data_IF_029945875967
#
_entry.id   IF_029945875967
#
_cell.length_a   1.000
_cell.length_b   1.000
_cell.length_c   1.000
_cell.angle_alpha   90.00
_cell.angle_beta   90.00
_cell.angle_gamma   90.00
#
_symmetry.space_group_name_H-M   'P 1'
#
loop_
_entity.id
_entity.type
_entity.pdbx_description
1 polymer ?
#
# COMPACT_ATOMS: atom_id res chain seq x y z
N UNK A 1 -2.69 -6.64 14.03
CA UNK A 1 -2.22 -5.72 13.29
C UNK A 1 -3.15 -5.92 11.76
N UNK A 2 -3.95 -5.22 11.25
CA UNK A 2 -4.79 -5.56 9.77
C UNK A 2 -3.85 -6.11 9.02
N UNK A 3 -3.60 -6.96 7.99
CA UNK A 3 -2.65 -7.47 7.19
C UNK A 3 -3.62 -7.04 6.02
N UNK A 4 -2.88 -6.37 4.63
CA UNK A 4 -3.56 -5.84 3.66
C UNK A 4 -3.35 -6.86 2.70
N UNK A 5 -4.19 -6.96 1.67
CA UNK A 5 -3.63 -8.18 0.26
C UNK A 5 -3.07 -6.89 -0.48
N UNK A 6 -1.75 -7.17 -0.67
CA UNK A 6 -0.72 -6.03 -1.74
C UNK A 6 -0.84 -6.82 -3.28
N UNK A 7 -1.11 -5.78 -4.27
CA UNK A 7 -0.70 -6.63 -5.69
C UNK A 7 0.55 -5.68 -6.03
N UNK A 8 0.90 -5.33 -7.20
CA UNK A 8 1.62 -4.98 -7.83
C UNK A 8 1.25 -3.54 -8.15
N UNK A 9 0.14 -3.65 -8.50
CA UNK A 9 -0.44 -2.33 -8.85
C UNK A 9 -1.29 -1.70 -7.64
N UNK A 10 -1.65 -1.42 -6.81
CA UNK A 10 -1.70 -1.30 -5.42
C UNK A 10 -0.42 -0.55 -4.83
N UNK A 11 0.71 -1.36 -5.05
CA UNK A 11 1.92 -0.28 -4.70
C UNK A 11 2.57 0.29 -5.75
N UNK A 12 2.32 0.02 -6.73
CA UNK A 12 2.15 1.43 -7.75
C UNK A 12 1.73 2.88 -7.76
N UNK A 13 0.16 2.33 -6.87
CA UNK A 13 -0.79 3.10 -6.83
C UNK A 13 -0.06 4.26 -5.75
N UNK A 14 0.19 3.42 -4.59
CA UNK A 14 0.74 4.33 -3.21
C UNK A 14 2.24 5.19 -3.70
N UNK A 15 3.14 4.60 -4.69
CA UNK A 15 3.85 5.16 -4.83
C UNK A 15 3.88 6.58 -5.89
N UNK A 16 3.05 6.49 -7.01
CA UNK A 16 2.27 7.23 -7.30
C UNK A 16 1.95 9.00 -6.68
N UNK A 17 1.06 8.45 -5.62
CA UNK A 17 0.61 9.32 -4.80
C UNK A 17 1.13 9.81 -4.10
N UNK A 18 2.42 9.10 -3.79
CA UNK A 18 3.53 9.37 -2.49
C UNK A 18 4.24 10.74 -3.37
N UNK A 19 4.60 10.06 -4.94
CA UNK A 19 5.37 11.61 -5.23
C UNK A 19 4.52 12.59 -5.85
N UNK A 20 2.92 12.63 -5.77
CA UNK A 20 2.01 13.50 -6.03
C UNK A 20 1.72 14.65 -4.61
N UNK A 21 1.77 13.89 -3.35
CA UNK A 21 2.22 14.60 -2.09
C UNK A 21 0.67 15.00 -2.34
N UNK A 22 -0.42 14.56 -2.17
CA UNK A 22 -1.89 14.73 -1.76
C UNK A 22 -2.10 14.63 -0.70
N UNK A 23 -3.19 15.22 0.06
CA UNK A 23 -3.23 15.18 1.20
C UNK A 23 -3.98 14.40 1.44
N UNK A 24 -3.45 13.72 3.12
CA UNK A 24 -3.18 12.20 3.63
C UNK A 24 -4.71 11.47 3.32
N UNK A 25 -5.72 12.13 3.80
CA UNK A 25 -7.35 11.88 3.32
C UNK A 25 -7.42 11.33 1.97
N UNK A 26 -6.84 12.30 0.81
CA UNK A 26 -7.45 11.91 -0.52
C UNK A 26 -6.31 10.62 -0.91
N UNK A 27 -5.14 10.72 0.05
CA UNK A 27 -4.18 9.40 -0.53
C UNK A 27 -5.04 8.25 0.13
N UNK A 28 -5.50 8.41 1.11
CA UNK A 28 -6.27 7.23 1.86
C UNK A 28 -7.41 6.68 0.85
N UNK A 29 -8.18 7.44 0.44
CA UNK A 29 -9.69 7.51 -0.08
C UNK A 29 -9.05 6.70 -1.58
N UNK A 30 -8.24 7.07 -2.41
CA UNK A 30 -7.74 6.55 -3.11
C UNK A 30 -7.00 5.16 -3.33
N UNK A 31 -6.58 4.99 -2.32
CA UNK A 31 -6.60 3.14 -1.43
C UNK A 31 -7.33 2.29 -1.16
N UNK A 32 -8.12 3.15 -0.44
CA UNK A 32 -9.33 2.31 -0.28
C UNK A 32 -10.43 1.78 -1.86
N UNK A 33 -10.25 2.62 -2.67
CA UNK A 33 -11.15 2.48 -3.48
C UNK A 33 -10.44 0.79 -4.42
N UNK A 34 -9.11 0.97 -4.74
CA UNK A 34 -8.40 -0.17 -4.90
C UNK A 34 -8.69 -1.27 -3.83
N UNK A 35 -8.01 -0.97 -2.59
CA UNK A 35 -8.72 -2.17 -1.56
C UNK A 35 -10.01 -3.08 -1.29
N UNK A 36 -11.06 -2.13 -1.67
CA UNK A 36 -12.39 -2.55 -1.69
C UNK A 36 -12.37 -3.97 -2.21
N UNK A 37 -11.86 -3.98 -3.85
CA UNK A 37 -11.62 -5.54 -4.30
C UNK A 37 -11.44 -6.44 -3.67
N UNK A 38 -10.99 -6.42 -2.53
CA UNK A 38 -10.32 -7.42 -1.52
C UNK A 38 -10.95 -7.39 -0.07
N UNK A 39 -12.29 -6.74 -0.47
CA UNK A 39 -13.08 -6.43 1.21
C UNK A 39 -12.38 -5.77 1.80
N UNK A 40 -11.03 -4.68 1.60
CA UNK A 40 -10.55 -4.59 2.68
C UNK A 40 -10.69 -2.93 2.79
N UNK A 41 -10.37 -2.03 4.00
CA UNK A 41 -10.46 -0.77 3.75
C UNK A 41 -9.14 -0.16 4.99
N UNK A 42 -8.82 1.21 5.03
CA UNK A 42 -8.16 1.49 5.80
C UNK A 42 -8.90 2.74 6.57
N UNK A 43 -9.08 2.52 7.76
CA UNK A 43 -10.42 3.12 8.80
C UNK A 43 -9.38 3.87 9.69
N UNK A 44 -8.29 3.62 9.94
CA UNK A 44 -7.75 4.24 11.05
C UNK A 44 -6.23 5.24 10.75
N UNK A 45 -5.88 5.62 11.20
CA UNK A 45 -4.40 6.08 11.30
C UNK A 45 -3.26 4.98 11.47
N UNK A 46 -4.00 3.93 12.67
CA UNK A 46 -2.74 2.65 12.53
C UNK A 46 -2.99 2.01 11.65
N UNK A 47 -4.11 1.57 10.95
CA UNK A 47 -4.38 0.78 9.74
C UNK A 47 -3.40 1.42 8.26
N UNK A 48 -2.84 2.82 8.53
CA UNK A 48 -2.49 3.82 7.08
C UNK A 48 -0.88 3.74 7.50
N UNK A 49 -0.72 3.73 8.91
CA UNK A 49 0.75 3.19 8.89
C UNK A 49 1.26 1.69 8.64
N UNK A 50 0.46 0.81 9.19
CA UNK A 50 0.54 -0.56 8.96
C UNK A 50 0.50 -1.09 7.44
N UNK A 51 -0.20 0.02 6.41
CA UNK A 51 -0.15 -0.39 5.33
C UNK A 51 0.60 -0.05 4.48
N UNK A 52 1.75 1.17 5.11
CA UNK A 52 3.18 1.43 4.38
C UNK A 52 4.14 1.01 4.41
N UNK A 53 4.05 0.16 6.49
CA UNK A 53 5.15 -1.11 6.62
C UNK A 53 4.55 -2.20 5.89
N UNK A 54 4.05 -2.53 5.49
CA UNK A 54 3.84 -3.56 4.49
C UNK A 54 3.81 -3.56 3.24
N UNK A 55 3.70 -2.18 2.53
CA UNK A 55 4.37 -1.93 1.30
C UNK A 55 5.79 -2.09 1.01
N UNK A 56 6.53 -1.19 2.06
CA UNK A 56 7.87 -1.71 2.01
C UNK A 56 8.57 -2.71 2.26
N UNK A 57 7.70 -3.51 2.78
CA UNK A 57 8.46 -5.01 3.22
C UNK A 57 7.77 -5.71 1.62
N UNK A 58 7.05 -5.78 1.27
CA UNK A 58 6.76 -6.17 -0.08
C UNK A 58 7.30 -5.58 -1.28
N UNK A 59 7.85 -4.55 -0.99
CA UNK A 59 9.11 -4.20 -1.82
C UNK A 59 10.69 -4.76 -1.96
N UNK A 60 11.03 -4.92 -0.68
CA UNK A 60 12.04 -5.69 0.05
C UNK A 60 12.03 -7.37 -0.58
N UNK A 61 10.43 -7.82 -0.39
CA UNK A 61 10.31 -9.50 -0.87
C UNK A 61 11.09 -9.45 -2.52
N UNK A 62 9.95 -8.48 -2.86
CA UNK A 62 10.39 -8.35 -4.50
C UNK A 62 11.90 -8.14 -5.33
N UNK A 63 12.23 -6.98 -4.12
CA UNK A 63 13.90 -6.91 -4.97
C UNK A 63 15.09 -7.91 -4.23
N UNK A 64 14.60 -8.48 -3.21
CA UNK A 64 15.16 -9.74 -2.85
C UNK A 64 15.39 -11.23 -3.67
N UNK A 65 14.19 -11.41 -4.32
CA UNK A 65 13.84 -12.40 -5.59
C UNK A 65 14.75 -12.32 -6.67
N UNK A 66 14.85 -10.83 -6.98
CA UNK A 66 15.30 -10.35 -8.31
C UNK A 66 16.68 -10.82 -8.51
N UNK A 67 17.85 -10.55 -7.46
CA UNK A 67 18.95 -11.09 -6.96
C UNK A 67 19.29 -12.58 -6.38
N UNK A 68 18.72 -13.27 -6.90
CA UNK A 68 18.57 -14.61 -6.27
C UNK A 68 18.72 -15.51 -7.76
N UNK A 69 18.63 -15.29 -8.80
CA UNK A 69 19.24 -16.28 -10.14
C UNK A 69 21.10 -16.25 -10.08
#
# INVERSE_FOLDING_TARGET
MKVFLLDARLVRLFERLSSLNPPVGQMVKAINVSLKQYDQQIESKQDFIHFIDQVEQFKMEILNEDFGE
#
